data_IF_989818941177
#
_entry.id   IF_989818941177
#
_cell.length_a   1.000
_cell.length_b   1.000
_cell.length_c   1.000
_cell.angle_alpha   90.00
_cell.angle_beta   90.00
_cell.angle_gamma   90.00
#
_symmetry.space_group_name_H-M   'P 1'
#
loop_
_entity.id
_entity.type
_entity.pdbx_description
1 polymer ?
#
# COMPACT_ATOMS: atom_id res chain seq x y z
N UNK A 1 16.98 9.84 5.15
CA UNK A 1 16.06 8.97 6.23
C UNK A 1 17.21 8.01 5.97
N UNK A 2 17.27 7.38 7.20
CA UNK A 2 17.81 5.71 6.87
C UNK A 2 16.91 4.66 6.20
N UNK A 3 17.83 4.44 5.12
CA UNK A 3 17.62 3.50 4.25
C UNK A 3 17.35 1.89 3.82
N UNK A 4 18.60 1.61 5.23
CA UNK A 4 19.08 0.74 5.53
C UNK A 4 18.52 -0.47 6.36
N UNK A 5 17.39 -0.20 6.18
CA UNK A 5 16.12 -1.09 6.90
C UNK A 5 14.92 -1.46 5.98
N UNK A 6 15.30 -0.60 4.65
CA UNK A 6 13.94 -0.71 3.89
C UNK A 6 14.90 -1.10 2.45
N UNK A 7 15.64 -2.34 2.18
CA UNK A 7 15.86 -2.81 1.09
C UNK A 7 15.02 -2.35 0.13
N UNK A 8 14.18 -2.96 -0.84
CA UNK A 8 13.51 -3.03 -1.87
C UNK A 8 13.04 -1.31 -1.65
N UNK A 9 13.04 -0.18 -0.81
CA UNK A 9 12.90 1.29 -0.82
C UNK A 9 14.22 1.50 -1.63
N UNK A 10 15.33 1.15 -1.03
CA UNK A 10 16.63 1.56 -1.49
C UNK A 10 16.50 1.06 -2.84
N UNK A 11 16.76 0.45 -3.22
CA UNK A 11 16.86 -0.28 -4.79
C UNK A 11 16.09 0.52 -5.71
N UNK A 12 14.72 0.70 -5.63
CA UNK A 12 14.00 1.62 -6.47
C UNK A 12 14.39 2.89 -6.51
N UNK A 13 15.02 3.81 -5.52
CA UNK A 13 15.45 4.74 -5.45
C UNK A 13 16.46 5.02 -6.52
N UNK A 14 17.86 4.11 -6.76
CA UNK A 14 18.94 3.42 -6.93
C UNK A 14 18.14 3.46 -8.69
N UNK A 15 17.29 2.55 -8.80
CA UNK A 15 17.24 2.25 -10.23
C UNK A 15 16.40 3.27 -11.04
N UNK A 16 16.21 4.59 -10.09
CA UNK A 16 15.63 5.77 -10.58
C UNK A 16 16.00 7.07 -10.84
N UNK A 17 17.39 7.04 -10.15
CA UNK A 17 18.64 7.72 -9.66
C UNK A 17 17.89 8.83 -8.83
N UNK A 18 17.29 8.43 -7.91
CA UNK A 18 16.89 10.14 -7.05
C UNK A 18 17.77 9.62 -5.59
N UNK A 19 18.75 9.11 -5.34
CA UNK A 19 19.78 9.39 -3.73
C UNK A 19 19.98 10.23 -3.45
N UNK A 20 20.23 11.21 -4.44
CA UNK A 20 20.17 12.81 -3.67
C UNK A 20 19.27 13.48 -3.17
N UNK A 21 17.68 13.06 -3.25
CA UNK A 21 16.76 13.27 -3.37
C UNK A 21 15.85 12.85 -2.19
N UNK A 22 16.35 11.68 -1.38
CA UNK A 22 15.47 11.01 -0.84
C UNK A 22 15.01 11.85 0.29
N UNK A 23 15.28 12.99 0.69
CA UNK A 23 15.05 13.87 1.81
C UNK A 23 13.74 14.50 1.60
N UNK A 24 13.91 14.93 0.39
CA UNK A 24 13.03 15.75 -0.90
C UNK A 24 11.56 14.61 -0.95
N UNK A 25 11.34 13.48 -0.91
CA UNK A 25 10.42 12.72 -1.12
C UNK A 25 9.74 12.58 -0.32
N UNK A 26 8.00 13.00 -0.90
CA UNK A 26 7.18 12.81 0.29
C UNK A 26 6.43 11.60 0.71
N UNK A 27 7.33 11.01 1.42
CA UNK A 27 6.27 9.33 1.79
C UNK A 27 5.13 9.39 2.10
N UNK A 28 4.75 10.07 2.95
CA UNK A 28 3.17 10.62 3.06
C UNK A 28 2.65 11.73 3.05
N UNK A 29 1.69 11.72 2.41
CA UNK A 29 0.32 12.47 2.09
C UNK A 29 -0.61 12.61 3.08
N UNK A 30 0.00 12.37 4.49
CA UNK A 30 -1.28 12.90 5.78
C UNK A 30 -0.73 13.68 6.72
N UNK A 31 -1.35 14.33 7.19
CA UNK A 31 -1.02 15.06 8.67
C UNK A 31 -0.24 14.16 9.54
N UNK A 32 0.66 14.65 10.86
CA UNK A 32 0.85 13.00 11.85
C UNK A 32 -0.26 12.57 12.12
N UNK A 33 -1.75 13.59 12.65
CA UNK A 33 -2.62 13.44 13.37
C UNK A 33 -3.74 12.67 11.74
N UNK A 34 -3.94 12.88 11.05
CA UNK A 34 -4.35 11.82 9.59
C UNK A 34 -3.99 10.37 9.74
N UNK A 35 -2.49 10.59 9.90
CA UNK A 35 -1.65 9.25 10.02
C UNK A 35 -1.83 8.52 10.79
N UNK A 36 -2.40 8.84 12.32
CA UNK A 36 -1.97 8.42 13.55
C UNK A 36 -3.71 7.75 13.40
N UNK A 37 -4.61 8.04 13.03
CA UNK A 37 -5.95 8.04 12.95
C UNK A 37 -6.27 7.25 11.78
N UNK A 38 -5.72 7.17 10.74
CA UNK A 38 -5.36 6.16 9.49
C UNK A 38 -4.97 4.41 10.30
N UNK A 39 -3.92 5.13 11.27
CA UNK A 39 -3.16 3.42 11.93
C UNK A 39 -4.29 2.85 12.61
N UNK A 40 -4.92 3.74 13.58
CA UNK A 40 -5.81 3.38 14.60
C UNK A 40 -6.82 2.66 13.89
N UNK A 41 -7.92 3.00 12.64
CA UNK A 41 -8.74 2.64 11.89
C UNK A 41 -7.94 1.00 11.36
N UNK A 42 -7.05 1.15 11.09
CA UNK A 42 -5.95 -0.27 10.07
C UNK A 42 -6.18 -1.42 11.12
N UNK A 43 -6.00 -0.73 12.12
CA UNK A 43 -5.86 -1.72 13.50
C UNK A 43 -7.14 -2.06 14.09
N UNK A 44 -7.70 -1.59 14.05
CA UNK A 44 -9.49 -1.56 14.38
C UNK A 44 -10.06 -2.73 13.24
N UNK A 45 -9.52 -2.61 11.95
CA UNK A 45 -10.25 -3.40 11.08
C UNK A 45 -9.67 -4.46 10.62
N UNK A 46 -8.37 -4.69 11.41
CA UNK A 46 -7.63 -6.02 11.05
C UNK A 46 -8.00 -6.89 12.63
N UNK A 47 -8.67 -6.50 13.69
CA UNK A 47 -8.83 -7.66 14.90
C UNK A 47 -10.40 -7.19 14.30
N UNK A 48 -10.82 -7.04 13.81
CA UNK A 48 -12.74 -7.07 13.07
C UNK A 48 -12.26 -8.70 11.89
N UNK A 49 -11.40 -8.38 11.17
CA UNK A 49 -10.80 -9.32 10.19
C UNK A 49 -11.06 -10.89 10.69
N UNK A 50 -9.87 -10.40 12.18
CA UNK A 50 -9.70 -12.41 12.51
C UNK A 50 -10.80 -12.51 13.63
N UNK A 51 -11.70 -12.00 13.83
CA UNK A 51 -12.95 -12.00 14.18
C UNK A 51 -13.71 -13.26 13.90
N UNK A 52 -14.01 -14.41 14.64
CA UNK A 52 -15.06 -15.94 14.15
C UNK A 52 -16.37 -14.93 13.75
N UNK A 53 -16.84 -14.38 13.73
CA UNK A 53 -18.18 -13.63 13.34
C UNK A 53 -18.38 -13.29 11.73
N UNK A 54 -18.69 -14.21 11.28
CA UNK A 54 -18.92 -13.48 9.81
C UNK A 54 -19.40 -12.34 9.29
N UNK A 55 -20.18 -11.71 10.21
CA UNK A 55 -20.74 -10.61 9.73
C UNK A 55 -19.85 -9.51 10.24
N UNK A 56 -18.93 -9.62 11.53
CA UNK A 56 -17.92 -8.98 11.69
C UNK A 56 -16.68 -9.09 10.20
N UNK A 57 -16.39 -10.27 9.86
CA UNK A 57 -15.76 -10.08 8.79
C UNK A 57 -16.21 -9.53 7.35
N UNK A 58 -17.20 -9.61 7.12
CA UNK A 58 -17.88 -9.13 5.77
C UNK A 58 -17.92 -7.65 6.25
N UNK A 59 -18.34 -6.88 7.87
CA UNK A 59 -18.24 -5.74 7.66
C UNK A 59 -16.09 -5.19 7.74
N UNK A 60 -15.10 -6.15 7.95
CA UNK A 60 -13.67 -5.56 7.99
C UNK A 60 -13.20 -5.66 6.46
N UNK A 61 -13.81 -6.47 5.97
CA UNK A 61 -13.74 -6.64 3.90
C UNK A 61 -13.93 -4.70 3.71
N UNK A 62 -15.57 -4.61 3.81
CA UNK A 62 -15.72 -3.51 3.25
C UNK A 62 -15.29 -2.39 3.54
N UNK A 63 -14.18 -2.07 5.18
CA UNK A 63 -13.86 -1.43 5.96
C UNK A 63 -12.47 -1.41 5.22
N UNK A 64 -11.86 -2.53 4.84
CA UNK A 64 -10.41 -2.74 4.39
C UNK A 64 -10.77 -2.19 3.14
N UNK A 65 -11.44 -2.10 2.71
CA UNK A 65 -11.53 -1.42 0.62
C UNK A 65 -11.75 -0.09 1.17
N UNK A 66 -12.70 0.36 1.66
CA UNK A 66 -12.72 2.18 2.48
C UNK A 66 -11.03 2.60 2.76
N UNK A 67 -10.02 1.78 3.63
CA UNK A 67 -9.07 2.53 3.81
C UNK A 67 -8.00 2.17 3.10
N UNK A 68 -8.15 1.10 1.88
CA UNK A 68 -7.25 1.00 0.42
C UNK A 68 -7.35 2.00 -0.02
N UNK A 69 -8.77 2.79 -0.19
CA UNK A 69 -9.09 3.85 -1.04
C UNK A 69 -8.59 5.50 -0.46
N UNK A 70 -8.54 5.06 0.98
CA UNK A 70 -8.59 6.65 1.75
C UNK A 70 -7.07 6.98 1.89
N UNK A 71 -6.63 5.89 2.24
CA UNK A 71 -4.98 5.67 2.92
C UNK A 71 -3.74 5.40 1.65
N UNK A 72 -4.61 4.53 0.44
CA UNK A 72 -3.30 3.92 -0.19
C UNK A 72 -2.66 4.70 -0.84
N UNK A 73 -3.50 5.67 -2.20
CA UNK A 73 -2.92 6.93 -2.86
C UNK A 73 -2.20 8.20 -1.78
N UNK A 74 -2.06 7.80 -0.73
CA UNK A 74 -1.45 8.82 0.14
C UNK A 74 0.00 8.25 0.74
N UNK A 75 0.12 7.54 0.56
CA UNK A 75 1.69 6.53 0.47
C UNK A 75 2.03 6.71 -0.65
N UNK A 76 3.75 6.88 -0.52
CA UNK A 76 4.21 6.66 -1.76
C UNK A 76 4.43 5.65 -2.32
N UNK A 77 4.79 5.52 -3.56
CA UNK A 77 5.14 4.53 -4.25
C UNK A 77 5.96 2.94 -3.81
N UNK A 78 7.45 3.79 -3.71
CA UNK A 78 8.29 3.06 -3.27
C UNK A 78 8.04 2.67 -1.43
N UNK A 79 7.27 2.80 -0.71
CA UNK A 79 6.98 2.58 0.75
C UNK A 79 6.02 1.65 0.68
N UNK A 80 5.33 1.81 -0.60
CA UNK A 80 4.14 0.35 -1.19
C UNK A 80 4.85 -0.91 -1.32
N UNK A 81 6.05 -0.42 -2.08
CA UNK A 81 6.89 -1.10 -2.68
C UNK A 81 7.20 -2.60 -1.24
N UNK A 82 8.05 -1.87 -0.83
CA UNK A 82 8.84 -2.14 0.20
C UNK A 82 7.48 -3.09 1.16
N UNK A 83 6.41 -2.13 1.19
CA UNK A 83 5.58 -3.20 2.16
C UNK A 83 5.05 -4.46 1.62
N UNK A 84 5.05 -4.58 0.64
CA UNK A 84 4.44 -5.83 -0.36
C UNK A 84 5.79 -6.90 -0.71
N UNK A 85 6.84 -5.98 -0.74
CA UNK A 85 7.94 -7.10 -0.66
C UNK A 85 8.21 -7.39 0.67
N UNK A 86 7.78 -6.51 1.67
CA UNK A 86 7.68 -7.77 2.78
C UNK A 86 6.92 -8.69 3.51
N UNK A 87 5.06 -8.60 2.58
CA UNK A 87 4.51 -9.35 2.76
C UNK A 87 4.60 -11.08 1.57
N UNK A 88 5.78 -10.70 0.79
CA UNK A 88 5.92 -11.19 -0.17
C UNK A 88 4.46 -11.21 -1.49
N UNK A 89 4.18 -10.19 -1.38
CA UNK A 89 3.27 -10.25 -2.62
C UNK A 89 4.06 -9.78 -4.07
N UNK A 90 3.90 -10.03 -4.54
CA UNK A 90 3.78 -9.36 -5.99
C UNK A 90 2.50 -8.29 -6.62
N UNK A 91 2.86 -7.95 -7.87
CA UNK A 91 2.11 -7.05 -8.39
C UNK A 91 0.38 -7.42 -8.42
N UNK A 92 0.62 -9.08 -9.21
CA UNK A 92 -0.72 -9.76 -9.66
C UNK A 92 -1.35 -10.57 -8.26
N UNK A 93 -0.72 -10.54 -7.25
CA UNK A 93 -1.03 -10.34 -5.61
C UNK A 93 -1.95 -9.81 -5.36
N UNK A 94 -1.61 -8.25 -5.66
CA UNK A 94 -2.16 -7.09 -4.99
C UNK A 94 -3.05 -6.67 -6.26
N UNK A 95 -3.01 -6.93 -7.26
CA UNK A 95 -4.47 -6.81 -8.60
C UNK A 95 -5.38 -7.99 -7.91
N UNK A 96 -5.07 -9.22 -7.48
CA UNK A 96 -6.04 -10.69 -7.33
C UNK A 96 -7.07 -9.71 -6.18
N UNK A 97 -5.73 -9.17 -5.24
CA UNK A 97 -6.95 -8.98 -3.43
C UNK A 97 -7.55 -7.74 -4.00
N UNK A 98 -7.22 -6.49 -4.66
CA UNK A 98 -8.33 -5.88 -5.08
C UNK A 98 -9.17 -5.84 -6.22
N UNK A 99 -9.33 -6.69 -7.32
CA UNK A 99 -10.29 -6.78 -8.30
C UNK A 99 -11.61 -6.24 -7.92
N UNK A 100 -11.97 -6.76 -7.31
CA UNK A 100 -13.52 -6.82 -6.97
C UNK A 100 -13.91 -5.00 -6.53
N UNK A 101 -12.93 -4.26 -6.05
CA UNK A 101 -12.51 -2.89 -6.40
C UNK A 101 -12.17 -2.13 -7.22
N UNK A 102 -11.30 -2.93 -8.30
CA UNK A 102 -10.83 -2.14 -9.13
C UNK A 102 -11.99 -1.45 -10.60
N UNK A 103 -12.27 -0.65 -10.82
CA UNK A 103 -13.18 0.64 -11.74
C UNK A 103 -12.21 0.03 -12.84
N UNK A 104 -12.98 -0.66 -13.65
CA UNK A 104 -12.60 0.23 -15.14
C UNK A 104 -11.48 -0.46 -15.82
N UNK A 105 -10.58 -1.28 -15.44
CA UNK A 105 -9.62 -1.89 -16.67
C UNK A 105 -8.84 -1.01 -16.95
N UNK A 106 -8.10 -0.31 -16.55
CA UNK A 106 -6.84 0.05 -16.88
C UNK A 106 -5.62 -1.40 -16.41
N UNK A 107 -5.73 -2.15 -17.45
CA UNK A 107 -4.93 -3.58 -17.77
C UNK A 107 -3.31 -2.28 -18.30
N UNK A 108 -2.38 -2.43 -17.10
CA UNK A 108 -0.95 -1.35 -17.27
C UNK A 108 -0.77 -3.61 -17.97
N UNK A 109 -0.89 -4.14 -18.37
CA UNK A 109 -0.33 -5.18 -19.26
C UNK A 109 0.75 -4.04 -20.31
N UNK A 110 2.13 -4.04 -19.35
CA UNK A 110 3.55 -3.68 -19.96
C UNK A 110 3.34 -4.25 -21.55
N UNK A 111 3.01 -3.61 -22.85
CA UNK A 111 3.13 -4.45 -24.05
C UNK A 111 4.60 -4.69 -23.99
N UNK A 112 5.49 -5.68 -24.52
CA UNK A 112 6.44 -5.81 -24.93
C UNK A 112 6.66 -4.83 -25.66
N UNK A 113 7.49 -3.97 -25.46
CA UNK A 113 8.61 -3.44 -27.23
C UNK A 113 9.24 -3.86 -27.61
N UNK A 114 8.18 -4.19 -29.14
CA UNK A 114 8.58 -4.86 -30.80
C UNK A 114 9.92 -4.03 -31.05
#
# INVERSE_FOLDING_TARGET
MNLDKYSKTKELIIDVNLEDQVDRIKWLQLSKEEAAVSLAKTYLVALLSINSNPFSQKKASSLADQLYFSVGYKLHGFAKAQGNDELNYDSDDVANLYKHISFSGIKYRQQPLQ
#
